data_IF_696194817520
#
_entry.id   IF_696194817520
#
_cell.length_a   1.000
_cell.length_b   1.000
_cell.length_c   1.000
_cell.angle_alpha   90.00
_cell.angle_beta   90.00
_cell.angle_gamma   90.00
#
_symmetry.space_group_name_H-M   'P 1'
#
loop_
_entity.id
_entity.type
_entity.pdbx_description
1 polymer ?
#
# COMPACT_ATOMS: atom_id res chain seq x y z
N UNK A 1 -50.77 66.06 -3.57
CA UNK A 1 -50.25 65.54 -2.36
C UNK A 1 -48.89 64.34 -3.41
N UNK A 2 -48.04 64.33 -4.12
CA UNK A 2 -47.31 63.71 -4.35
C UNK A 2 -46.02 64.01 -5.01
N UNK A 3 -45.62 65.65 -3.95
CA UNK A 3 -44.50 66.04 -4.46
C UNK A 3 -43.61 66.80 -3.30
N UNK A 4 -43.73 65.95 -2.25
CA UNK A 4 -43.51 66.79 -0.94
C UNK A 4 -42.60 65.62 -0.28
N UNK A 5 -42.64 64.43 -0.59
CA UNK A 5 -41.40 63.13 -0.62
C UNK A 5 -40.66 62.43 -1.21
N UNK A 6 -40.39 63.42 -2.27
CA UNK A 6 -38.73 63.65 -3.10
C UNK A 6 -37.40 64.51 -2.81
N UNK A 7 -37.69 65.05 -1.63
CA UNK A 7 -36.89 65.88 -0.86
C UNK A 7 -36.37 65.91 0.34
N UNK A 8 -36.96 64.29 0.60
CA UNK A 8 -36.52 64.33 2.28
C UNK A 8 -35.55 62.75 1.61
N UNK A 9 -35.06 62.96 0.81
CA UNK A 9 -34.06 61.38 0.73
C UNK A 9 -33.08 61.67 -0.52
N UNK A 10 -32.87 63.14 -0.76
CA UNK A 10 -31.74 63.49 -1.43
C UNK A 10 -30.91 64.64 -0.27
N UNK A 11 -30.98 64.67 0.87
CA UNK A 11 -30.47 65.00 1.66
C UNK A 11 -29.41 63.95 2.69
N UNK A 12 -30.15 62.74 2.89
CA UNK A 12 -29.36 61.83 3.62
C UNK A 12 -28.42 60.78 2.68
N UNK A 13 -27.93 61.33 1.49
CA UNK A 13 -27.26 60.73 0.66
C UNK A 13 -25.86 61.74 0.27
N UNK A 14 -25.51 62.48 1.28
CA UNK A 14 -24.47 63.15 1.24
C UNK A 14 -23.24 63.35 2.82
N UNK A 15 -23.47 61.75 3.12
CA UNK A 15 -22.74 61.87 4.63
C UNK A 15 -22.11 59.99 4.25
N UNK A 16 -21.85 59.31 3.41
CA UNK A 16 -21.54 58.16 3.47
C UNK A 16 -20.60 57.69 2.51
N UNK A 17 -19.90 58.53 1.82
CA UNK A 17 -18.57 58.41 1.38
C UNK A 17 -17.33 59.32 0.95
N UNK A 18 -17.06 60.08 2.40
CA UNK A 18 -15.85 60.38 2.15
C UNK A 18 -14.84 58.85 3.07
N UNK A 19 -14.65 57.76 3.02
CA UNK A 19 -13.26 57.32 3.37
C UNK A 19 -12.54 57.24 2.22
N UNK A 20 -11.83 58.49 1.76
CA UNK A 20 -10.75 59.20 1.54
C UNK A 20 -9.70 58.26 2.31
N UNK A 21 -9.19 57.31 2.36
CA UNK A 21 -7.88 56.87 2.91
C UNK A 21 -6.75 57.71 3.72
N UNK A 22 -7.38 58.48 4.76
CA UNK A 22 -6.53 59.32 5.50
C UNK A 22 -4.71 58.55 5.58
N UNK A 23 -4.26 59.09 4.29
CA UNK A 23 -3.06 58.28 4.43
C UNK A 23 -2.08 60.00 5.45
N UNK A 24 -1.77 59.39 6.30
CA UNK A 24 -1.33 60.85 7.01
C UNK A 24 0.29 60.82 6.23
N UNK A 25 0.22 62.27 5.99
CA UNK A 25 1.15 62.99 5.15
C UNK A 25 2.87 62.64 5.89
N UNK A 26 2.66 62.96 7.64
CA UNK A 26 3.81 62.82 8.35
C UNK A 26 3.78 61.04 8.78
N UNK A 27 3.24 59.58 9.16
CA UNK A 27 3.53 58.85 8.33
C UNK A 27 4.03 58.58 7.63
N UNK A 28 3.66 58.91 6.04
CA UNK A 28 4.23 58.57 4.93
C UNK A 28 5.37 59.02 4.86
N UNK A 29 5.87 60.41 5.15
CA UNK A 29 7.48 61.17 4.98
C UNK A 29 8.15 60.46 6.07
N UNK A 30 7.69 60.10 7.09
CA UNK A 30 8.94 58.86 8.36
C UNK A 30 8.92 57.87 7.30
N UNK A 31 8.14 57.05 6.91
CA UNK A 31 8.11 55.40 6.24
C UNK A 31 9.22 55.86 5.04
N UNK A 32 9.19 57.17 3.97
CA UNK A 32 9.99 57.46 3.01
C UNK A 32 11.67 57.83 3.56
N UNK A 33 11.83 57.86 4.95
CA UNK A 33 13.18 58.37 5.55
C UNK A 33 13.95 56.84 5.55
N UNK A 34 12.61 56.29 6.28
CA UNK A 34 12.93 54.85 7.19
C UNK A 34 13.54 53.60 5.92
N UNK A 35 12.61 54.00 4.90
CA UNK A 35 13.34 53.00 3.40
C UNK A 35 14.14 53.64 2.34
N UNK A 36 14.68 54.98 2.94
CA UNK A 36 15.86 55.93 2.78
C UNK A 36 17.42 54.57 3.46
N UNK A 37 16.81 54.47 5.12
CA UNK A 37 17.88 54.05 5.69
C UNK A 37 18.41 52.74 5.27
N UNK A 38 16.90 52.17 5.07
CA UNK A 38 17.21 50.78 4.90
C UNK A 38 18.27 50.26 3.38
N UNK A 39 17.51 51.32 2.52
CA UNK A 39 18.14 51.27 1.37
C UNK A 39 20.34 51.85 1.41
N UNK A 40 20.42 52.82 2.20
CA UNK A 40 21.63 52.91 2.82
C UNK A 40 22.24 51.87 3.44
N UNK A 41 21.67 51.03 4.31
CA UNK A 41 21.91 50.14 5.03
C UNK A 41 22.28 49.19 4.57
N UNK A 42 21.77 48.52 3.08
CA UNK A 42 21.75 47.65 2.11
C UNK A 42 22.97 47.88 1.48
N UNK A 43 23.24 49.07 1.17
CA UNK A 43 24.50 49.57 0.48
C UNK A 43 25.80 49.88 1.02
N UNK A 44 25.29 49.86 2.36
CA UNK A 44 26.27 49.91 3.42
C UNK A 44 27.06 47.89 3.53
N UNK A 45 26.27 46.94 3.36
CA UNK A 45 26.56 45.79 3.44
C UNK A 45 27.35 45.56 1.83
N UNK A 46 26.77 45.83 0.95
CA UNK A 46 27.42 45.60 -0.53
C UNK A 46 28.55 46.16 -0.73
N UNK A 47 29.21 47.18 -0.01
CA UNK A 47 29.88 47.72 -0.28
C UNK A 47 31.39 46.60 0.81
N UNK A 48 30.82 46.67 2.23
CA UNK A 48 31.62 46.02 3.20
C UNK A 48 31.91 44.15 2.80
N UNK A 49 30.83 43.77 1.75
CA UNK A 49 31.30 42.70 1.36
C UNK A 49 32.67 42.86 0.49
N UNK A 50 32.03 43.80 -0.63
CA UNK A 50 33.69 44.21 -1.39
C UNK A 50 34.70 44.64 -0.73
N UNK A 51 34.79 44.99 0.37
CA UNK A 51 35.91 45.38 1.35
C UNK A 51 36.73 44.20 1.71
N UNK A 52 35.46 43.32 2.54
CA UNK A 52 36.28 41.92 3.13
C UNK A 52 37.06 41.44 1.77
N UNK A 53 36.38 40.91 0.49
CA UNK A 53 36.88 40.45 -0.61
C UNK A 53 37.92 41.15 -0.86
N UNK A 54 38.11 42.67 -0.85
CA UNK A 54 39.64 43.34 -1.07
C UNK A 54 40.62 43.28 -0.09
N UNK A 55 40.30 43.03 1.24
CA UNK A 55 40.91 42.72 2.10
C UNK A 55 41.68 41.20 2.32
N UNK A 56 40.64 39.99 1.75
CA UNK A 56 41.61 38.78 1.52
C UNK A 56 42.55 38.94 0.56
N UNK A 57 42.23 39.72 -1.01
CA UNK A 57 42.79 39.83 -2.06
C UNK A 57 44.13 40.25 -1.36
N UNK A 58 44.31 41.39 -1.14
CA UNK A 58 45.44 41.85 -0.06
C UNK A 58 46.00 41.02 0.81
N UNK A 59 45.70 40.04 1.52
CA UNK A 59 46.20 39.44 2.08
C UNK A 59 46.93 38.21 1.41
N UNK A 60 46.46 37.35 0.13
CA UNK A 60 46.64 36.59 -0.26
C UNK A 60 47.66 37.05 -1.44
N UNK A 61 47.80 38.08 -1.76
CA UNK A 61 48.97 38.78 -2.60
C UNK A 61 49.74 39.55 -2.01
N UNK A 62 50.37 38.63 -0.09
CA UNK A 62 51.84 38.86 0.11
C UNK A 62 51.38 40.08 1.26
N UNK A 63 50.39 40.80 1.52
CA UNK A 63 49.83 41.93 2.80
C UNK A 63 49.71 41.13 3.73
N UNK A 64 49.85 41.95 4.96
CA UNK A 64 49.97 41.75 6.09
C UNK A 64 48.32 41.01 6.89
N UNK A 65 48.43 39.91 7.16
CA UNK A 65 46.47 39.85 7.42
C UNK A 65 46.30 40.63 8.78
N UNK A 66 45.47 41.60 8.39
CA UNK A 66 44.30 42.34 8.58
C UNK A 66 43.47 42.03 9.71
N UNK A 67 43.11 40.15 10.03
CA UNK A 67 41.62 39.27 10.52
C UNK A 67 40.66 39.81 9.65
N UNK A 68 39.81 39.10 10.28
CA UNK A 68 38.39 39.53 9.62
C UNK A 68 37.70 40.57 10.20
N UNK A 69 37.68 41.49 9.41
CA UNK A 69 36.42 42.68 9.82
C UNK A 69 35.40 41.86 10.07
N UNK A 70 34.79 41.36 11.23
CA UNK A 70 33.95 40.83 11.97
C UNK A 70 33.04 41.55 12.48
N UNK A 71 33.17 43.52 13.09
CA UNK A 71 32.30 44.04 13.48
C UNK A 71 32.30 45.53 12.76
N UNK A 72 32.14 45.18 11.52
CA UNK A 72 31.27 45.65 10.72
C UNK A 72 32.04 47.23 10.18
N UNK A 73 33.50 47.32 10.78
CA UNK A 73 34.35 48.42 10.19
C UNK A 73 35.87 48.10 10.23
N UNK A 74 36.96 48.36 9.56
CA UNK A 74 38.24 48.59 9.77
C UNK A 74 38.55 49.11 11.40
N UNK A 75 38.86 48.33 12.30
CA UNK A 75 39.43 49.32 13.28
C UNK A 75 40.59 50.32 13.46
N UNK A 76 40.88 51.01 14.08
CA UNK A 76 41.86 52.36 13.87
C UNK A 76 42.99 51.87 13.61
N UNK A 77 43.31 50.81 14.63
CA UNK A 77 44.88 50.25 14.24
C UNK A 77 44.67 49.87 12.83
N UNK A 78 44.23 48.81 12.50
CA UNK A 78 44.09 48.36 10.84
C UNK A 78 44.73 49.57 10.11
N UNK A 79 43.30 50.35 9.94
CA UNK A 79 43.09 51.67 9.32
C UNK A 79 44.95 52.31 9.39
N UNK A 80 45.69 52.52 10.24
CA UNK A 80 46.37 53.41 10.60
C UNK A 80 47.99 52.38 9.67
N UNK A 81 47.93 51.17 10.04
CA UNK A 81 48.91 49.73 9.70
C UNK A 81 48.49 49.92 7.87
N UNK A 82 47.55 49.93 7.50
CA UNK A 82 47.34 50.51 5.74
C UNK A 82 47.63 52.08 5.53
N UNK A 83 47.28 52.96 6.07
CA UNK A 83 47.58 53.84 5.87
C UNK A 83 49.26 54.45 5.86
N UNK A 84 50.06 54.01 7.09
CA UNK A 84 51.49 53.39 7.15
C UNK A 84 52.12 52.94 5.74
N UNK A 85 51.56 51.78 5.37
CA UNK A 85 52.25 50.39 4.34
C UNK A 85 51.97 52.12 3.00
N UNK A 86 50.75 52.29 2.68
CA UNK A 86 50.43 52.93 1.62
C UNK A 86 51.59 54.32 1.37
N UNK A 87 52.05 54.71 2.59
CA UNK A 87 53.46 56.07 2.92
C UNK A 87 54.86 55.10 2.46
N UNK A 88 54.79 54.20 2.84
CA UNK A 88 56.21 53.45 2.80
C UNK A 88 56.45 52.38 1.69
N UNK A 89 55.39 52.17 0.65
CA UNK A 89 55.45 51.81 -0.40
C UNK A 89 55.96 51.97 -1.42
N UNK A 90 56.98 52.30 -2.38
CA UNK A 90 57.83 52.49 -3.02
C UNK A 90 57.51 51.48 -4.63
N UNK A 91 56.38 51.14 -5.07
CA UNK A 91 56.01 49.97 -6.30
C UNK A 91 55.56 49.77 -6.41
N UNK A 92 54.93 48.83 -7.59
CA UNK A 92 53.55 48.55 -8.31
C UNK A 92 52.82 47.25 -7.49
N UNK A 93 53.56 47.05 -6.08
CA UNK A 93 52.71 46.10 -5.34
C UNK A 93 51.15 46.00 -5.02
N UNK A 94 51.24 46.58 -4.17
CA UNK A 94 49.38 46.60 -3.67
C UNK A 94 49.17 48.27 -3.33
N UNK A 95 49.69 49.00 -4.00
CA UNK A 95 49.30 50.38 -3.42
C UNK A 95 47.84 51.10 -3.79
N UNK A 96 47.72 50.58 -4.86
CA UNK A 96 46.21 50.63 -5.47
C UNK A 96 44.98 49.63 -5.01
N UNK A 97 45.47 48.77 -4.38
CA UNK A 97 44.27 48.05 -3.37
C UNK A 97 44.14 48.62 -2.14
N UNK A 98 45.57 48.93 -1.39
CA UNK A 98 45.32 49.31 0.00
C UNK A 98 44.19 50.88 -0.21
N UNK A 99 44.73 51.48 -1.45
CA UNK A 99 43.55 53.02 -1.62
C UNK A 99 42.60 52.62 -1.47
N UNK A 100 42.06 51.47 -2.77
CA UNK A 100 40.57 51.46 -2.71
C UNK A 100 40.12 50.85 -1.38
N UNK A 101 40.51 49.74 -0.68
CA UNK A 101 40.29 49.51 0.89
C UNK A 101 39.65 50.88 1.78
N UNK A 102 40.83 51.75 1.85
CA UNK A 102 41.10 52.56 2.78
C UNK A 102 39.59 53.67 1.91
N UNK A 103 39.22 53.88 0.70
CA UNK A 103 38.45 54.68 0.36
C UNK A 103 37.00 53.83 0.19
N UNK A 104 36.89 52.42 0.29
CA UNK A 104 35.86 51.93 0.20
C UNK A 104 35.16 52.09 2.03
N UNK A 105 36.32 52.06 2.63
CA UNK A 105 36.11 52.17 4.15
C UNK A 105 35.26 53.51 4.45
N UNK A 106 35.88 54.30 3.81
CA UNK A 106 35.25 55.72 3.94
C UNK A 106 34.46 55.98 3.43
N UNK A 107 33.76 55.23 2.44
CA UNK A 107 32.32 55.65 1.90
C UNK A 107 31.90 54.87 2.63
N UNK A 108 31.75 53.66 3.42
CA UNK A 108 30.93 53.01 4.28
C UNK A 108 30.30 53.88 5.49
N UNK A 109 31.54 54.78 6.00
CA UNK A 109 31.89 55.56 7.24
C UNK A 109 30.61 56.83 6.93
N UNK A 110 30.85 57.58 5.75
CA UNK A 110 30.16 58.17 5.03
C UNK A 110 28.30 57.94 5.17
N UNK A 111 28.57 56.89 4.70
CA UNK A 111 27.33 56.22 4.97
C UNK A 111 26.39 56.01 5.74
N UNK A 112 27.42 55.79 7.04
CA UNK A 112 26.62 55.68 8.30
C UNK A 112 26.16 57.00 8.92
N UNK A 113 26.94 57.93 8.94
CA UNK A 113 26.92 58.97 9.26
C UNK A 113 25.44 59.65 8.38
N UNK A 114 25.52 59.33 7.64
CA UNK A 114 24.02 59.72 6.81
C UNK A 114 22.98 58.72 7.47
N UNK A 115 23.06 57.61 7.81
CA UNK A 115 21.95 56.80 8.47
C UNK A 115 21.71 57.32 9.88
N UNK A 116 22.82 57.80 10.92
CA UNK A 116 22.52 58.69 11.95
C UNK A 116 21.83 59.82 11.73
N UNK A 117 22.02 60.67 10.81
CA UNK A 117 21.68 61.63 10.92
C UNK A 117 20.05 61.90 10.28
N UNK A 118 19.85 60.39 9.51
CA UNK A 118 17.90 60.51 9.35
C UNK A 118 17.45 59.91 10.45
N UNK A 119 18.09 58.86 11.30
CA UNK A 119 17.54 58.50 12.58
C UNK A 119 17.10 59.65 13.48
N UNK A 120 18.55 60.64 13.68
CA UNK A 120 17.94 61.69 14.74
C UNK A 120 16.67 62.44 14.42
N UNK A 121 16.00 62.30 13.01
CA UNK A 121 15.16 62.82 12.37
C UNK A 121 13.73 61.92 12.73
N UNK A 122 14.01 60.93 13.49
CA UNK A 122 12.68 59.86 13.43
C UNK A 122 12.34 59.65 15.02
N UNK A 123 11.17 58.84 15.44
CA UNK A 123 10.93 58.32 16.44
C UNK A 123 12.26 57.17 17.11
N UNK A 124 12.67 57.32 18.12
CA UNK A 124 13.24 55.98 18.71
C UNK A 124 12.65 54.60 18.48
N UNK A 125 13.37 54.31 17.71
CA UNK A 125 13.00 52.74 17.15
C UNK A 125 13.20 51.52 18.79
N UNK A 126 12.44 50.65 18.62
CA UNK A 126 12.42 49.61 19.38
C UNK A 126 13.85 48.75 18.87
N UNK A 127 14.56 48.12 19.58
CA UNK A 127 15.66 47.20 19.08
C UNK A 127 15.38 46.00 19.96
N UNK A 128 15.28 45.22 18.93
CA UNK A 128 14.77 43.98 18.69
C UNK A 128 15.73 43.22 19.55
N UNK A 129 15.26 41.70 20.59
CA UNK A 129 15.48 41.27 21.85
C UNK A 129 15.57 39.99 21.25
N UNK A 130 15.94 38.81 21.67
CA UNK A 130 16.11 37.30 21.94
C UNK A 130 14.72 37.15 22.07
N UNK A 131 13.63 36.71 21.43
CA UNK A 131 12.56 36.35 20.95
C UNK A 131 11.35 37.16 21.56
N UNK A 132 11.56 38.34 20.85
CA UNK A 132 10.73 39.56 20.94
C UNK A 132 10.03 39.23 19.38
N UNK A 133 8.68 39.59 19.12
CA UNK A 133 7.98 39.39 18.14
C UNK A 133 7.57 41.29 17.60
N UNK A 134 7.18 40.92 16.15
CA UNK A 134 7.16 42.46 15.69
C UNK A 134 5.53 42.21 16.18
N UNK A 135 4.68 41.82 16.58
CA UNK A 135 3.29 42.08 16.55
C UNK A 135 3.20 42.32 17.94
N UNK A 136 3.94 41.56 19.31
CA UNK A 136 4.46 42.32 20.41
C UNK A 136 4.70 43.81 20.62
N UNK A 137 5.79 43.74 19.89
CA UNK A 137 6.05 45.47 19.68
C UNK A 137 5.36 46.21 19.30
N UNK A 138 4.39 46.14 18.11
CA UNK A 138 3.49 46.72 17.59
C UNK A 138 1.90 47.10 18.73
N UNK A 139 1.57 46.12 19.27
CA UNK A 139 0.60 46.01 20.09
C UNK A 139 1.60 46.79 21.41
N UNK A 140 2.46 46.56 21.66
CA UNK A 140 2.89 47.55 23.33
C UNK A 140 3.16 48.97 22.67
N UNK A 141 3.38 49.43 21.62
CA UNK A 141 3.73 50.37 21.13
C UNK A 141 2.05 51.34 21.14
N UNK A 142 1.36 50.67 20.78
CA UNK A 142 -0.08 50.94 20.08
C UNK A 142 -1.28 51.53 21.70
N UNK A 143 -0.78 50.30 22.78
CA UNK A 143 -1.92 50.65 23.49
C UNK A 143 -1.16 51.29 24.79
N UNK A 144 0.84 50.87 25.08
CA UNK A 144 1.01 51.66 26.32
C UNK A 144 1.87 52.91 25.85
N UNK A 145 2.22 53.52 25.27
CA UNK A 145 2.98 54.32 24.41
C UNK A 145 1.27 55.32 23.74
N UNK A 146 0.85 54.97 23.22
CA UNK A 146 -0.15 55.68 22.31
C UNK A 146 -1.52 55.27 23.06
N UNK A 147 -1.91 54.64 24.15
CA UNK A 147 -3.30 54.67 24.92
C UNK A 147 -4.11 54.34 24.31
N UNK A 148 -4.06 53.52 23.12
CA UNK A 148 -5.05 52.96 22.33
C UNK A 148 -5.65 51.93 23.43
N UNK A 149 -6.81 51.09 22.91
CA UNK A 149 -7.64 50.15 23.76
C UNK A 149 -7.05 49.18 22.74
N UNK A 150 -7.26 47.73 23.36
CA UNK A 150 -6.54 46.54 23.23
C UNK A 150 -7.46 46.03 21.64
N UNK A 151 -8.31 46.17 21.49
CA UNK A 151 -9.04 45.96 20.22
C UNK A 151 -8.77 46.80 19.16
N UNK A 152 -8.88 48.02 19.46
CA UNK A 152 -8.35 49.52 18.19
C UNK A 152 -6.67 48.75 17.95
N UNK A 153 -6.30 48.81 18.84
CA UNK A 153 -4.76 48.40 18.71
C UNK A 153 -4.42 47.05 17.83
N UNK A 154 -5.24 46.24 17.90
CA UNK A 154 -4.82 44.77 17.42
C UNK A 154 -5.63 44.33 16.10
N UNK A 155 -6.41 45.49 15.95
CA UNK A 155 -6.84 45.65 14.54
C UNK A 155 -6.13 46.54 13.56
N UNK A 156 -5.42 47.44 14.08
CA UNK A 156 -4.73 48.30 13.18
C UNK A 156 -3.20 47.48 13.08
N UNK A 157 -2.75 46.78 13.91
CA UNK A 157 -1.57 46.08 13.54
C UNK A 157 -1.84 44.33 12.47
N UNK A 158 -3.22 44.15 12.82
CA UNK A 158 -3.58 43.03 11.64
C UNK A 158 -3.70 43.97 10.38
N UNK A 159 -3.78 44.80 10.32
CA UNK A 159 -4.35 45.33 8.64
C UNK A 159 -2.70 45.89 8.21
N UNK A 160 -1.75 46.04 8.84
CA UNK A 160 -0.43 46.34 8.49
C UNK A 160 0.50 45.06 8.59
N UNK A 161 1.50 45.25 7.28
CA UNK A 161 2.54 43.98 7.02
C UNK A 161 3.76 44.32 8.14
N UNK A 162 3.44 43.53 9.18
CA UNK A 162 3.92 42.77 10.03
C UNK A 162 5.24 41.39 9.82
N UNK A 163 6.30 42.08 9.66
CA UNK A 163 7.20 40.70 9.71
C UNK A 163 7.31 39.65 10.35
N UNK A 164 7.37 38.18 10.43
CA UNK A 164 7.37 36.97 10.82
C UNK A 164 8.50 36.42 11.65
N UNK A 165 9.50 36.90 11.31
CA UNK A 165 10.94 36.51 11.95
C UNK A 165 11.62 37.85 11.99
N UNK A 166 12.01 38.02 13.25
CA UNK A 166 12.85 39.43 14.34
C UNK A 166 14.22 38.67 14.01
N UNK A 167 14.83 38.99 14.19
CA UNK A 167 16.28 38.71 14.41
C UNK A 167 17.02 39.95 15.58
N UNK A 168 17.67 39.50 16.36
CA UNK A 168 18.56 40.11 17.71
C UNK A 168 18.98 41.93 17.13
N UNK A 169 18.88 42.99 17.30
CA UNK A 169 19.61 44.08 17.04
C UNK A 169 18.79 44.93 15.76
N UNK A 170 17.77 43.66 15.26
CA UNK A 170 16.77 44.66 13.95
C UNK A 170 16.34 46.03 15.11
N UNK A 171 15.54 47.18 14.06
CA UNK A 171 15.31 47.96 14.41
C UNK A 171 13.80 48.49 13.90
N UNK A 172 13.13 48.22 14.80
CA UNK A 172 11.64 48.30 14.49
C UNK A 172 11.16 49.66 15.09
N UNK A 173 10.08 50.33 13.72
CA UNK A 173 10.21 51.80 13.96
C UNK A 173 8.74 51.47 13.40
N UNK A 174 7.96 52.40 14.85
CA UNK A 174 7.21 52.42 14.95
C UNK A 174 5.98 54.03 14.75
N UNK A 175 5.12 54.18 14.11
CA UNK A 175 4.22 54.95 13.71
C UNK A 175 3.04 55.07 13.76
N UNK A 176 2.75 55.99 14.28
CA UNK A 176 0.85 56.45 14.83
C UNK A 176 0.48 57.66 14.65
N UNK A 177 -0.59 57.97 13.69
CA UNK A 177 -0.89 59.18 13.59
C UNK A 177 -2.69 59.10 13.15
N UNK A 178 -3.55 59.70 13.84
CA UNK A 178 -4.87 59.97 13.49
C UNK A 178 -5.60 58.44 13.03
N UNK A 179 -5.19 58.12 13.62
CA UNK A 179 -5.77 56.08 13.35
C UNK A 179 -4.96 55.67 12.82
N UNK A 180 -4.17 56.02 12.02
CA UNK A 180 -3.44 55.07 10.93
C UNK A 180 -1.92 54.96 11.58
N UNK A 181 -2.03 53.44 11.53
CA UNK A 181 -0.76 53.37 11.78
C UNK A 181 0.24 52.57 11.13
N UNK A 182 1.51 52.81 11.21
CA UNK A 182 2.27 51.41 10.00
C UNK A 182 3.55 51.52 10.86
N UNK A 183 4.75 50.41 10.38
CA UNK A 183 5.59 49.92 11.12
C UNK A 183 6.74 49.79 9.81
N UNK A 184 7.76 49.38 10.25
CA UNK A 184 8.56 49.29 9.35
C UNK A 184 10.21 48.66 10.18
N UNK A 185 10.86 47.64 9.76
CA UNK A 185 12.07 47.10 10.35
C UNK A 185 13.30 47.54 9.44
N UNK A 186 14.37 48.13 9.79
CA UNK A 186 15.21 48.10 9.73
C UNK A 186 16.71 47.37 10.13
N UNK A 187 17.81 46.90 9.22
CA UNK A 187 18.88 46.33 9.84
C UNK A 187 19.38 46.35 11.27
N UNK A 188 19.42 47.45 11.75
CA UNK A 188 20.13 48.27 12.83
C UNK A 188 21.68 47.30 13.12
N UNK A 189 21.74 46.60 13.90
CA UNK A 189 22.88 46.32 14.64
C UNK A 189 22.95 44.63 13.90
N UNK A 190 21.96 44.21 13.82
CA UNK A 190 21.90 42.81 13.21
C UNK A 190 22.80 42.48 11.82
N UNK A 191 23.38 41.25 12.07
CA UNK A 191 24.46 41.12 11.35
C UNK A 191 23.93 40.27 9.54
N UNK A 192 22.69 40.39 9.87
CA UNK A 192 21.74 40.06 8.86
C UNK A 192 20.86 41.09 8.15
N UNK A 193 20.23 41.26 7.03
CA UNK A 193 18.90 42.22 6.76
C UNK A 193 17.98 41.36 6.79
N UNK A 194 16.70 42.28 7.00
CA UNK A 194 15.09 41.69 7.04
C UNK A 194 15.03 41.41 5.90
N UNK A 195 15.27 41.84 4.68
CA UNK A 195 15.09 41.53 3.57
C UNK A 195 15.58 39.95 3.43
N UNK A 196 17.07 39.84 3.84
CA UNK A 196 17.30 38.39 3.62
C UNK A 196 16.78 37.18 4.56
N UNK A 197 16.36 37.74 5.53
CA UNK A 197 15.76 36.69 6.51
C UNK A 197 14.40 36.18 5.73
N UNK A 198 13.47 37.27 4.71
CA UNK A 198 12.51 36.56 4.43
C UNK A 198 13.07 35.80 3.33
N UNK A 199 14.32 36.23 2.71
CA UNK A 199 14.12 35.30 1.12
C UNK A 199 14.77 33.97 2.20
N UNK A 200 15.66 34.33 2.79
CA UNK A 200 15.65 32.82 3.20
C UNK A 200 14.77 31.65 3.99
N UNK A 201 13.80 32.27 4.62
CA UNK A 201 12.26 31.90 4.96
C UNK A 201 11.51 31.03 3.59
N UNK A 202 11.61 32.28 2.60
CA UNK A 202 10.89 32.23 1.54
C UNK A 202 11.65 30.64 0.68
N UNK A 203 12.80 30.25 0.36
CA UNK A 203 13.57 29.72 0.43
C UNK A 203 13.68 28.33 0.96
N UNK A 204 13.54 28.62 1.83
CA UNK A 204 13.19 27.23 2.63
C UNK A 204 11.95 26.64 2.64
N UNK A 205 10.81 27.16 2.64
CA UNK A 205 9.20 27.08 2.26
C UNK A 205 9.18 26.59 0.91
N UNK A 206 9.63 26.84 0.06
CA UNK A 206 9.68 26.50 -1.39
C UNK A 206 10.40 24.94 -1.44
N UNK A 207 11.54 24.91 -0.87
CA UNK A 207 12.21 23.71 -0.51
C UNK A 207 11.53 22.89 0.14
N UNK A 208 11.16 22.76 1.17
CA UNK A 208 9.77 22.15 1.63
C UNK A 208 9.18 21.45 0.89
N UNK A 209 8.66 22.33 0.06
CA UNK A 209 7.25 22.21 -0.46
C UNK A 209 7.43 21.49 -2.08
N UNK A 210 8.83 21.55 -2.32
CA UNK A 210 8.98 20.41 -3.33
C UNK A 210 9.42 19.32 -2.94
N UNK A 211 10.43 19.33 -1.92
CA UNK A 211 10.28 17.78 -1.21
C UNK A 211 9.21 17.02 -0.99
N UNK A 212 7.97 17.79 -0.38
CA UNK A 212 6.58 17.36 0.17
C UNK A 212 5.73 16.67 -1.24
N UNK A 213 6.18 17.74 -2.62
CA UNK A 213 5.53 17.18 -4.10
C UNK A 213 6.64 16.10 -4.33
N UNK A 214 7.71 15.79 -4.36
CA UNK A 214 8.59 14.90 -4.77
C UNK A 214 8.00 13.58 -4.15
N UNK A 215 8.11 13.56 -2.63
CA UNK A 215 7.45 12.40 -1.76
C UNK A 215 6.25 11.92 -2.08
N UNK A 216 5.14 12.91 -2.74
CA UNK A 216 3.82 12.89 -3.15
C UNK A 216 3.88 11.63 -4.38
N UNK A 217 4.81 12.37 -5.24
CA UNK A 217 4.76 11.77 -6.66
C UNK A 217 5.06 10.05 -6.26
N UNK A 218 6.45 9.92 -5.60
CA UNK A 218 6.75 8.28 -5.56
C UNK A 218 5.83 7.67 -4.40
N UNK A 219 5.11 8.24 -3.48
CA UNK A 219 4.06 7.46 -2.42
C UNK A 219 2.90 7.43 -3.56
N UNK A 220 2.63 8.19 -4.69
CA UNK A 220 1.42 7.48 -5.44
C UNK A 220 2.36 6.63 -6.95
N UNK A 221 3.20 6.02 -7.21
CA UNK A 221 3.85 5.34 -7.81
C UNK A 221 4.09 4.11 -6.81
N UNK A 222 4.60 3.94 -5.76
CA UNK A 222 4.42 3.16 -4.78
C UNK A 222 2.89 2.38 -4.83
N UNK A 223 2.00 3.14 -4.42
CA UNK A 223 0.53 2.97 -4.42
C UNK A 223 -0.06 2.15 -5.93
N UNK A 224 0.41 2.89 -6.92
CA UNK A 224 -0.14 2.22 -8.43
C UNK A 224 1.10 1.03 -8.23
N UNK A 225 1.99 0.41 -8.13
CA UNK A 225 2.54 -0.66 -8.32
C UNK A 225 2.29 -1.37 -7.41
N UNK A 226 1.76 -1.14 -5.96
CA UNK A 226 1.29 -1.95 -5.07
C UNK A 226 -0.37 -2.54 -6.00
N UNK A 227 -1.00 -1.47 -5.94
CA UNK A 227 -2.30 -1.87 -6.78
C UNK A 227 -2.26 -2.99 -7.52
N UNK A 228 -1.38 -2.84 -8.56
CA UNK A 228 -1.09 -3.65 -10.04
C UNK A 228 -0.24 -5.15 -9.08
N UNK A 229 0.29 -4.89 -8.07
CA UNK A 229 0.80 -6.48 -7.41
C UNK A 229 -0.90 -6.90 -7.12
N UNK A 230 -1.10 -6.48 -6.41
CA UNK A 230 -2.53 -7.18 -5.73
C UNK A 230 -3.74 -7.81 -7.13
N UNK A 231 -4.11 -6.83 -8.06
CA UNK A 231 -4.54 -7.26 -8.75
C UNK A 231 -3.89 -8.73 -9.75
N UNK A 232 -2.41 -8.53 -9.77
CA UNK A 232 -1.84 -10.41 -10.14
C UNK A 232 -2.28 -10.72 -9.14
N UNK A 233 -2.10 -10.89 -7.90
CA UNK A 233 -2.12 -11.91 -6.68
C UNK A 233 -3.51 -12.58 -6.97
N UNK A 234 -4.58 -11.33 -6.93
CA UNK A 234 -6.17 -11.84 -6.98
C UNK A 234 -6.23 -12.72 -8.38
N UNK A 235 -5.90 -12.61 -9.33
CA UNK A 235 -5.49 -13.54 -10.35
C UNK A 235 -4.98 -14.77 -10.48
N UNK A 236 -4.10 -14.64 -9.38
CA UNK A 236 -3.37 -15.55 -9.35
C UNK A 236 -3.90 -16.79 -8.41
N UNK A 237 -5.10 -16.28 -7.65
CA UNK A 237 -5.53 -17.10 -6.41
C UNK A 237 -6.99 -17.58 -6.79
N UNK A 238 -7.40 -16.91 -8.08
CA UNK A 238 -8.77 -17.18 -8.32
C UNK A 238 -8.37 -18.60 -9.75
N UNK A 239 -7.14 -18.21 -10.35
CA UNK A 239 -6.52 -19.55 -11.21
C UNK A 239 -6.35 -20.40 -10.44
N UNK A 240 -5.64 -20.36 -9.22
CA UNK A 240 -5.29 -21.65 -8.23
C UNK A 240 -6.64 -22.76 -7.73
N UNK A 241 -7.71 -21.89 -7.26
CA UNK A 241 -9.24 -22.01 -6.77
C UNK A 241 -9.68 -22.80 -7.61
N UNK A 242 -9.54 -22.43 -9.47
CA UNK A 242 -9.74 -23.31 -10.49
C UNK A 242 -9.47 -24.21 -10.39
N UNK A 243 -8.25 -24.16 -10.91
CA UNK A 243 -7.33 -25.69 -10.27
C UNK A 243 -7.10 -26.81 -9.32
N UNK A 244 -7.25 -25.95 -8.51
CA UNK A 244 -7.84 -26.81 -7.20
C UNK A 244 -9.44 -27.48 -7.51
N UNK A 245 -10.49 -26.87 -7.90
CA UNK A 245 -11.89 -27.75 -7.93
C UNK A 245 -11.57 -28.52 -8.94
N UNK A 246 -11.10 -28.51 -10.24
CA UNK A 246 -10.82 -29.29 -11.30
C UNK A 246 -9.92 -30.51 -10.84
N UNK A 247 -8.63 -30.38 -10.10
CA UNK A 247 -7.99 -31.71 -9.58
C UNK A 247 -9.22 -32.48 -8.13
N UNK A 248 -10.04 -31.58 -7.69
CA UNK A 248 -11.36 -32.31 -6.78
C UNK A 248 -11.93 -33.37 -7.79
N UNK A 249 -12.77 -32.85 -8.99
CA UNK A 249 -13.42 -33.44 -9.83
C UNK A 249 -12.70 -34.44 -10.43
N UNK A 250 -11.54 -34.29 -10.67
CA UNK A 250 -10.61 -35.38 -11.15
C UNK A 250 -10.31 -36.83 -10.02
N UNK A 251 -10.16 -36.01 -9.10
CA UNK A 251 -10.07 -37.17 -7.97
C UNK A 251 -11.11 -37.87 -7.77
N UNK A 252 -12.38 -37.26 -7.82
CA UNK A 252 -13.62 -38.12 -7.05
C UNK A 252 -14.27 -39.01 -8.75
N UNK A 253 -13.48 -38.64 -9.59
CA UNK A 253 -14.21 -39.50 -11.23
C UNK A 253 -12.88 -40.64 -10.80
N UNK A 254 -11.25 -40.32 -10.64
CA UNK A 254 -10.75 -41.53 -10.67
C UNK A 254 -10.89 -42.31 -9.45
N UNK A 255 -11.65 -42.00 -8.16
CA UNK A 255 -11.96 -43.13 -6.71
C UNK A 255 -12.93 -43.55 -7.29
N UNK A 256 -14.13 -43.53 -7.95
CA UNK A 256 -15.57 -43.65 -9.27
C UNK A 256 -14.87 -45.12 -9.86
N UNK A 257 -14.24 -44.62 -10.63
CA UNK A 257 -13.37 -45.87 -11.63
C UNK A 257 -12.41 -46.52 -10.73
N UNK A 258 -12.10 -46.60 -9.99
CA UNK A 258 -11.10 -47.55 -8.84
C UNK A 258 -12.12 -48.61 -8.07
N UNK A 259 -13.47 -47.97 -7.57
CA UNK A 259 -14.49 -48.34 -7.02
C UNK A 259 -15.04 -49.52 -8.35
N UNK A 260 -15.03 -49.23 -9.11
CA UNK A 260 -16.18 -49.86 -10.47
C UNK A 260 -15.07 -50.70 -10.49
N UNK A 261 -14.02 -50.62 -11.18
CA UNK A 261 -12.51 -51.89 -11.24
C UNK A 261 -13.06 -52.93 -10.46
N UNK A 262 -12.83 -52.12 -9.26
CA UNK A 262 -12.62 -53.56 -8.05
C UNK A 262 -13.73 -54.43 -8.08
N UNK A 263 -15.14 -53.39 -8.45
CA UNK A 263 -16.11 -54.65 -8.46
C UNK A 263 -16.21 -55.42 -9.43
N UNK A 264 -16.11 -54.45 -10.36
CA UNK A 264 -15.54 -55.48 -11.76
C UNK A 264 -14.48 -56.96 -11.38
N UNK A 265 -13.56 -56.45 -10.83
CA UNK A 265 -12.46 -57.74 -10.35
C UNK A 265 -13.11 -58.75 -9.66
N UNK A 266 -13.99 -58.56 -8.83
CA UNK A 266 -14.28 -59.08 -7.16
C UNK A 266 -15.32 -59.97 -7.89
N UNK A 267 -16.27 -59.47 -9.23
CA UNK A 267 -17.62 -60.19 -10.02
C UNK A 267 -16.78 -61.34 -10.43
N UNK A 268 -15.70 -60.94 -11.41
CA UNK A 268 -14.91 -61.70 -12.39
C UNK A 268 -14.51 -62.69 -11.72
N UNK A 269 -13.68 -62.73 -10.62
CA UNK A 269 -13.06 -63.63 -9.82
C UNK A 269 -14.28 -64.64 -9.35
N UNK A 270 -15.08 -64.06 -9.08
CA UNK A 270 -16.48 -64.66 -8.12
C UNK A 270 -16.68 -65.50 -9.54
N UNK A 271 -17.07 -65.26 -10.89
CA UNK A 271 -17.40 -65.88 -12.18
C UNK A 271 -16.71 -66.65 -12.34
N UNK A 272 -15.27 -66.69 -12.29
CA UNK A 272 -14.33 -67.69 -13.08
C UNK A 272 -14.30 -68.49 -11.89
N UNK A 273 -14.63 -68.53 -10.35
CA UNK A 273 -14.48 -69.48 -9.22
C UNK A 273 -15.87 -70.05 -8.67
N UNK A 274 -17.34 -70.10 -9.66
CA UNK A 274 -18.14 -70.32 -9.74
C UNK A 274 -18.25 -71.99 -10.34
N UNK A 275 -19.40 -72.37 -10.29
CA UNK A 275 -19.92 -73.64 -10.89
C UNK A 275 -21.92 -72.93 -11.33
N UNK A 276 -21.91 -73.26 -12.77
CA UNK A 276 -23.32 -72.69 -12.82
C UNK A 276 -23.98 -73.89 -13.03
N UNK A 277 -25.08 -73.94 -12.20
CA UNK A 277 -26.07 -74.86 -12.32
C UNK A 277 -27.31 -75.17 -12.53
N UNK A 278 -28.00 -75.80 -13.31
CA UNK A 278 -29.88 -76.59 -13.08
C UNK A 278 -30.12 -77.72 -11.95
N UNK A 279 -31.02 -77.87 -11.48
CA UNK A 279 -31.85 -78.66 -10.54
C UNK A 279 -32.85 -78.61 -11.17
N UNK A 280 -33.32 -79.71 -11.17
CA UNK A 280 -34.70 -79.95 -12.04
C UNK A 280 -35.15 -81.62 -11.71
N UNK A 281 -36.60 -81.96 -12.11
CA UNK A 281 -36.88 -83.36 -12.53
C UNK A 281 -35.85 -83.84 -13.59
N UNK A 282 -35.55 -85.12 -13.60
CA UNK A 282 -35.38 -85.65 -14.68
C UNK A 282 -35.87 -85.80 -16.39
N UNK A 283 -37.15 -86.01 -15.91
CA UNK A 283 -38.08 -86.01 -17.20
C UNK A 283 -38.20 -84.55 -18.28
N UNK A 284 -38.45 -83.45 -16.84
CA UNK A 284 -38.61 -82.53 -17.70
C UNK A 284 -37.63 -81.77 -18.45
N UNK A 285 -36.48 -81.59 -17.63
CA UNK A 285 -34.93 -81.55 -18.11
C UNK A 285 -34.54 -82.42 -19.60
N UNK A 286 -34.74 -83.90 -19.53
CA UNK A 286 -34.98 -84.42 -20.52
C UNK A 286 -35.44 -83.72 -22.34
N UNK A 287 -36.87 -84.19 -21.63
CA UNK A 287 -37.29 -83.14 -22.89
C UNK A 287 -37.47 -82.20 -23.25
N UNK A 288 -37.25 -81.43 -22.47
CA UNK A 288 -36.61 -79.72 -22.34
C UNK A 288 -35.73 -79.86 -23.70
N UNK A 289 -34.71 -80.87 -23.85
CA UNK A 289 -32.96 -80.94 -24.48
C UNK A 289 -32.17 -80.42 -23.81
N UNK A 290 -32.59 -80.17 -22.66
CA UNK A 290 -31.14 -79.41 -21.84
C UNK A 290 -29.90 -80.74 -21.55
N UNK A 291 -30.18 -82.14 -21.31
CA UNK A 291 -29.44 -83.07 -21.24
C UNK A 291 -30.06 -84.74 -21.76
N UNK A 292 -29.14 -85.10 -22.38
CA UNK A 292 -28.92 -86.30 -22.94
C UNK A 292 -28.95 -87.32 -21.70
N UNK A 293 -29.79 -88.33 -21.02
CA UNK A 293 -30.04 -89.35 -20.53
C UNK A 293 -30.55 -90.37 -21.16
N UNK A 294 -29.89 -91.40 -21.80
CA UNK A 294 -29.99 -92.27 -22.64
C UNK A 294 -30.22 -93.93 -21.34
N UNK A 295 -30.82 -94.49 -21.24
CA UNK A 295 -30.99 -96.39 -20.03
C UNK A 295 -29.99 -96.81 -20.37
N UNK A 296 -28.71 -96.86 -21.26
CA UNK A 296 -27.37 -97.28 -21.43
C UNK A 296 -26.61 -95.94 -21.74
N UNK A 297 -25.70 -95.64 -21.27
CA UNK A 297 -24.57 -94.63 -21.92
C UNK A 297 -24.14 -93.29 -20.90
N UNK A 298 -23.79 -92.63 -20.77
CA UNK A 298 -23.35 -90.96 -20.11
C UNK A 298 -24.23 -90.43 -20.17
N UNK A 299 -24.73 -89.75 -19.08
CA UNK A 299 -25.76 -88.42 -19.54
C UNK A 299 -24.49 -87.07 -19.52
N UNK A 300 -25.22 -86.33 -20.46
CA UNK A 300 -24.91 -85.35 -21.12
C UNK A 300 -25.12 -83.57 -20.91
N UNK A 301 -24.88 -83.00 -20.61
CA UNK A 301 -25.12 -81.59 -21.00
C UNK A 301 -25.50 -81.14 -22.86
N UNK A 302 -26.53 -80.70 -23.39
CA UNK A 302 -26.31 -80.47 -24.81
C UNK A 302 -26.54 -79.03 -25.09
N UNK A 303 -27.39 -78.22 -23.93
CA UNK A 303 -27.05 -76.53 -24.37
C UNK A 303 -26.33 -76.09 -23.08
N UNK A 304 -25.27 -75.44 -23.58
CA UNK A 304 -23.92 -74.80 -22.64
C UNK A 304 -24.56 -73.02 -22.28
N UNK A 305 -25.62 -72.54 -22.98
CA UNK A 305 -25.82 -71.28 -22.30
C UNK A 305 -26.16 -71.07 -21.32
N UNK A 306 -25.37 -69.84 -20.68
CA UNK A 306 -26.16 -68.77 -19.28
C UNK A 306 -27.15 -69.15 -18.48
N UNK A 307 -28.02 -69.02 -20.28
CA UNK A 307 -29.66 -68.63 -19.76
C UNK A 307 -30.34 -70.41 -19.24
N UNK A 308 -29.56 -71.66 -19.50
CA UNK A 308 -30.09 -72.69 -19.10
C UNK A 308 -29.94 -72.93 -17.78
N UNK A 309 -28.94 -71.93 -16.72
CA UNK A 309 -28.27 -72.36 -15.59
C UNK A 309 -28.13 -71.09 -14.77
N UNK A 310 -30.10 -71.12 -14.58
CA UNK A 310 -29.99 -69.67 -13.92
C UNK A 310 -29.74 -69.61 -12.38
N UNK A 311 -28.94 -70.58 -11.96
CA UNK A 311 -28.54 -70.92 -10.05
C UNK A 311 -26.73 -70.98 -10.27
N UNK A 312 -26.01 -70.33 -9.31
CA UNK A 312 -24.68 -70.62 -9.48
C UNK A 312 -23.93 -70.63 -7.91
N UNK A 313 -23.11 -71.28 -7.69
CA UNK A 313 -22.33 -71.06 -6.38
C UNK A 313 -21.10 -70.38 -6.69
N UNK A 314 -20.30 -70.01 -6.05
CA UNK A 314 -18.81 -69.69 -5.40
C UNK A 314 -18.34 -70.93 -5.01
N UNK A 315 -17.19 -71.19 -5.58
CA UNK A 315 -16.76 -72.39 -4.75
C UNK A 315 -15.44 -72.18 -3.78
N UNK A 316 -15.31 -70.42 -3.41
CA UNK A 316 -14.39 -70.15 -2.39
C UNK A 316 -15.11 -69.91 -1.11
N UNK A 317 -16.73 -69.86 -1.48
CA UNK A 317 -17.47 -69.35 0.02
C UNK A 317 -18.10 -70.31 0.20
N UNK A 318 -18.68 -71.08 -0.42
CA UNK A 318 -19.82 -72.53 -0.73
C UNK A 318 -18.84 -73.36 -0.63
N UNK A 319 -19.16 -74.97 -0.82
CA UNK A 319 -18.51 -76.33 -1.00
C UNK A 319 -20.36 -76.99 -1.53
N UNK A 320 -21.11 -76.47 -1.54
CA UNK A 320 -22.46 -77.61 -1.49
C UNK A 320 -23.50 -76.63 -2.24
N UNK A 321 -24.47 -77.33 -2.93
CA UNK A 321 -25.17 -77.05 -3.67
C UNK A 321 -27.01 -77.56 -2.85
N UNK A 322 -27.77 -76.53 -2.70
CA UNK A 322 -28.97 -77.11 -1.67
C UNK A 322 -29.72 -76.91 -2.48
N UNK A 323 -30.85 -78.03 -2.79
CA UNK A 323 -32.07 -77.74 -3.54
C UNK A 323 -33.17 -78.24 -2.96
N UNK A 324 -34.47 -78.01 -3.43
CA UNK A 324 -35.70 -78.38 -3.02
C UNK A 324 -36.67 -79.39 -3.70
N UNK A 325 -37.54 -79.86 -3.15
CA UNK A 325 -38.41 -80.55 -3.82
C UNK A 325 -39.38 -79.58 -4.83
N UNK A 326 -40.08 -78.67 -4.26
CA UNK A 326 -40.89 -77.33 -4.61
C UNK A 326 -39.77 -77.04 -5.71
N UNK A 327 -38.78 -76.34 -5.67
CA UNK A 327 -37.74 -76.03 -7.14
C UNK A 327 -37.60 -76.68 -8.29
N UNK A 328 -37.31 -77.96 -7.52
CA UNK A 328 -37.26 -78.91 -8.95
C UNK A 328 -38.59 -80.07 -9.30
N UNK A 329 -39.88 -78.92 -9.07
CA UNK A 329 -41.17 -79.66 -9.61
C UNK A 329 -41.42 -80.78 -9.41
N UNK A 330 -41.22 -81.48 -8.61
CA UNK A 330 -41.16 -82.96 -7.19
C UNK A 330 -41.70 -82.90 -6.02
N UNK A 331 -42.67 -83.71 -5.85
CA UNK A 331 -43.46 -84.08 -4.90
C UNK A 331 -42.41 -84.18 -3.50
N UNK A 332 -41.38 -85.05 -3.66
CA UNK A 332 -40.53 -85.61 -2.98
C UNK A 332 -39.13 -85.86 -4.20
N UNK A 333 -37.98 -85.26 -3.14
CA UNK A 333 -36.78 -86.03 -3.60
C UNK A 333 -36.64 -87.13 -3.22
N UNK A 334 -35.98 -88.08 -3.92
CA UNK A 334 -35.44 -89.34 -3.52
C UNK A 334 -34.07 -90.02 -3.93
N UNK A 335 -33.84 -89.26 -4.88
CA UNK A 335 -32.16 -89.80 -5.73
C UNK A 335 -31.42 -88.40 -6.63
N UNK A 336 -30.84 -87.97 -6.03
CA UNK A 336 -30.25 -86.89 -7.33
C UNK A 336 -28.80 -87.51 -8.17
N UNK A 337 -28.64 -87.15 -9.12
CA UNK A 337 -27.31 -87.50 -10.15
C UNK A 337 -26.90 -86.12 -10.90
N UNK A 338 -26.16 -85.80 -10.48
CA UNK A 338 -25.04 -85.24 -10.95
C UNK A 338 -24.45 -85.25 -12.59
N UNK A 339 -24.95 -84.23 -13.10
CA UNK A 339 -24.26 -84.36 -14.96
C UNK A 339 -23.80 -83.16 -15.41
N UNK A 340 -22.22 -83.32 -15.73
CA UNK A 340 -22.10 -84.60 -16.48
C UNK A 340 -21.42 -85.60 -16.03
N UNK A 341 -22.07 -87.57 -16.26
CA UNK A 341 -21.48 -88.37 -15.44
C UNK A 341 -19.78 -88.63 -15.39
N UNK A 342 -19.08 -87.61 -15.79
CA UNK A 342 -17.41 -87.75 -15.60
C UNK A 342 -17.38 -87.36 -14.11
N UNK A 343 -18.33 -86.59 -13.39
CA UNK A 343 -18.45 -86.85 -11.64
C UNK A 343 -18.98 -87.99 -11.17
N UNK A 344 -18.23 -88.06 -10.49
CA UNK A 344 -18.09 -89.75 -9.33
C UNK A 344 -18.91 -89.40 -7.87
N UNK A 345 -20.08 -89.71 -7.89
CA UNK A 345 -20.01 -89.79 -6.23
C UNK A 345 -19.51 -90.06 -5.01
N UNK A 346 -19.50 -89.89 -4.29
CA UNK A 346 -18.43 -90.30 -2.69
C UNK A 346 -16.66 -89.76 -3.37
N UNK A 347 -16.85 -89.11 -4.46
CA UNK A 347 -15.16 -88.97 -4.78
C UNK A 347 -15.54 -87.21 -5.50
N UNK A 348 -16.02 -87.09 -5.85
CA UNK A 348 -16.26 -85.69 -6.57
C UNK A 348 -17.00 -84.99 -6.19
N UNK A 349 -18.33 -85.64 -5.22
CA UNK A 349 -19.78 -84.78 -4.80
C UNK A 349 -20.04 -86.07 -4.07
N UNK A 350 -20.74 -85.56 -3.26
CA UNK A 350 -21.64 -86.40 -1.94
C UNK A 350 -23.14 -86.09 -1.87
N UNK A 351 -24.39 -86.33 -2.40
CA UNK A 351 -25.21 -86.44 -1.82
C UNK A 351 -26.25 -86.88 -0.54
N UNK A 352 -26.88 -85.75 0.14
CA UNK A 352 -27.69 -85.83 1.21
C UNK A 352 -28.80 -85.48 1.03
N UNK A 353 -29.67 -86.46 1.31
CA UNK A 353 -31.32 -85.99 0.80
C UNK A 353 -31.88 -85.93 2.38
N UNK A 354 -32.44 -85.06 2.45
CA UNK A 354 -33.51 -85.18 3.82
C UNK A 354 -34.40 -86.15 4.31
N UNK A 355 -34.76 -86.60 4.96
CA UNK A 355 -35.38 -87.81 5.39
C UNK A 355 -36.90 -88.01 4.93
N UNK A 356 -37.26 -86.66 5.17
CA UNK A 356 -38.77 -86.06 4.30
C UNK A 356 -38.99 -86.20 2.95
N UNK A 357 -37.56 -86.54 2.16
CA UNK A 357 -37.62 -85.66 0.78
C UNK A 357 -37.71 -84.18 0.20
N UNK A 358 -37.85 -83.50 1.63
CA UNK A 358 -38.04 -82.44 1.37
C UNK A 358 -37.05 -81.56 0.58
N UNK A 359 -36.02 -81.66 0.62
CA UNK A 359 -34.90 -80.88 0.11
C UNK A 359 -33.31 -82.35 -0.07
N UNK A 360 -32.41 -81.79 -0.74
CA UNK A 360 -31.43 -82.38 -1.39
C UNK A 360 -30.26 -81.61 -0.88
N UNK A 361 -28.78 -81.53 -0.74
CA UNK A 361 -27.74 -81.29 -0.11
C UNK A 361 -26.53 -81.87 -1.20
N UNK A 362 -26.27 -81.48 -2.46
CA UNK A 362 -24.94 -82.06 -3.11
C UNK A 362 -23.30 -81.47 -2.51
N UNK A 363 -22.71 -82.17 -1.76
CA UNK A 363 -21.46 -81.47 -1.25
C UNK A 363 -20.17 -81.97 -2.04
N UNK A 364 -19.99 -80.83 -2.61
CA UNK A 364 -18.43 -80.46 -4.00
C UNK A 364 -17.36 -81.25 -3.01
N UNK A 365 -16.80 -82.19 -3.12
CA UNK A 365 -15.46 -82.77 -2.31
C UNK A 365 -14.51 -82.31 -3.50
N UNK A 366 -14.18 -82.12 -4.62
CA UNK A 366 -13.43 -82.33 -5.92
C UNK A 366 -13.54 -80.77 -6.57
N UNK A 367 -13.21 -79.39 -5.45
CA UNK A 367 -13.53 -78.03 -6.21
C UNK A 367 -13.08 -77.83 -7.44
N UNK A 368 -12.14 -78.71 -7.82
CA UNK A 368 -11.00 -78.13 -8.78
C UNK A 368 -12.17 -78.58 -10.20
N UNK A 369 -11.99 -79.91 -10.28
CA UNK A 369 -13.03 -80.45 -10.87
C UNK A 369 -14.41 -79.90 -11.72
N UNK A 370 -15.18 -79.57 -10.20
CA UNK A 370 -15.78 -78.65 -10.40
C UNK A 370 -15.93 -77.29 -11.30
N UNK A 371 -14.76 -76.69 -11.11
CA UNK A 371 -14.39 -75.44 -11.44
C UNK A 371 -13.78 -75.63 -12.88
N UNK A 372 -13.41 -76.63 -13.46
CA UNK A 372 -12.85 -77.13 -15.12
C UNK A 372 -14.13 -77.06 -15.56
N UNK A 373 -15.27 -78.10 -14.99
CA UNK A 373 -16.28 -78.05 -15.97
C UNK A 373 -17.24 -76.82 -16.11
N UNK A 374 -17.22 -76.35 -14.80
CA UNK A 374 -17.69 -75.23 -14.97
C UNK A 374 -19.92 -75.07 -14.40
N UNK A 375 -20.17 -75.71 -15.06
CA UNK A 375 -21.51 -76.10 -15.63
C UNK A 375 -22.14 -77.57 -15.24
N UNK A 376 -22.47 -77.52 -14.62
CA UNK A 376 -23.53 -78.73 -14.10
C UNK A 376 -24.94 -79.12 -13.61
N UNK A 377 -25.77 -80.25 -14.05
CA UNK A 377 -27.11 -80.53 -14.06
C UNK A 377 -27.28 -81.37 -12.76
N UNK A 378 -28.41 -81.20 -12.08
CA UNK A 378 -28.84 -81.71 -10.82
C UNK A 378 -30.13 -82.63 -11.70
N UNK A 379 -30.09 -83.64 -11.60
CA UNK A 379 -31.03 -84.37 -12.35
C UNK A 379 -31.92 -84.90 -11.29
N UNK A 380 -33.08 -84.49 -10.64
CA UNK A 380 -33.81 -85.34 -9.29
C UNK A 380 -34.61 -86.68 -9.82
N UNK A 381 -34.74 -87.54 -8.83
CA UNK A 381 -35.68 -88.96 -9.15
C UNK A 381 -36.98 -88.97 -9.59
#
# INVERSE_FOLDING_TARGET
>A
MKKLFVFLLAIGLLFLFSCQSKESAAISSQMKQVQKIAKIEKDINEKQEKLNEMIRQYVKEGGKDLGLVLDQNLGPEQREVLEKKLQSEEGIGYKDLISDILKKQKEIEDLRVQVQDLEKKLPSPTVVKKGDRHFDIAMNFLTKEKGLDEATAKKLVYQTNIMDELVPGFKVWNFYDDGVYGTFVTQGDAAVSPYGVIQAAKTKLVNEKNEAISQKEILQKEKSTLLEQVADLEQRRDQLNQDVMLLQQEREELVRKLAETRDLSEELKSKLNSVFYRAGERKTLVDSGLVKDPLFGSATILKFNEENFPDRIDLRTSDSISISAEKCGVPSIKKVRVVPTAFKNDVDYKVEISPDGSSANVKILNKDKFRAERTVVLLVN
#
